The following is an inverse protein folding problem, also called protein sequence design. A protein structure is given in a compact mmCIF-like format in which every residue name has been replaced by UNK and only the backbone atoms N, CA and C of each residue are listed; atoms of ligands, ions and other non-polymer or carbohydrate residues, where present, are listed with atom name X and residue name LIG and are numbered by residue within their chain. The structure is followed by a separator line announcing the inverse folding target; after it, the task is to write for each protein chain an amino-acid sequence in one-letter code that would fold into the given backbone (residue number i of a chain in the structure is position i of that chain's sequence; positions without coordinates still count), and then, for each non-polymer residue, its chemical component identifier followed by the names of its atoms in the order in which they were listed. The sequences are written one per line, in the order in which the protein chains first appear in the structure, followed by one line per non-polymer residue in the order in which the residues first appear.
data_IF_553839461851
#
_entry.id   IF_553839461851
#
_cell.length_a   1.000
_cell.length_b   1.000
_cell.length_c   1.000
_cell.angle_alpha   90.00
_cell.angle_beta   90.00
_cell.angle_gamma   90.00
#
_symmetry.space_group_name_H-M   'P 1'
#
loop_
_entity.id
_entity.type
_entity.pdbx_description
1 polymer ?
#
# COMPACT_ATOMS: atom_id res chain seq x y z
N UNK A 1 0.24 -42.27 24.44
CA UNK A 1 0.88 -40.65 24.51
C UNK A 1 1.04 -40.26 23.01
N UNK A 2 1.69 -41.01 22.26
CA UNK A 2 1.95 -41.19 20.95
C UNK A 2 1.02 -40.27 19.94
N UNK A 3 0.00 -40.67 20.05
CA UNK A 3 -1.71 -40.45 19.36
C UNK A 3 -1.62 -39.26 19.36
N UNK A 4 -1.71 -38.43 20.75
CA UNK A 4 -2.26 -37.46 21.11
C UNK A 4 -1.23 -36.20 20.59
N UNK A 5 0.35 -36.92 20.51
CA UNK A 5 1.55 -36.03 20.08
C UNK A 5 1.87 -36.07 18.79
N UNK A 6 0.79 -37.17 17.79
CA UNK A 6 0.74 -36.55 16.55
C UNK A 6 -0.32 -35.96 15.70
N UNK A 7 -1.38 -35.92 16.91
CA UNK A 7 -2.37 -35.08 16.67
C UNK A 7 -2.32 -33.81 16.32
N UNK A 8 -0.66 -33.56 17.90
CA UNK A 8 -0.57 -31.93 17.55
C UNK A 8 0.48 -31.59 16.85
N UNK A 9 1.05 -32.57 16.29
CA UNK A 9 2.47 -32.15 15.42
C UNK A 9 1.41 -32.30 14.16
N UNK A 10 0.19 -33.04 13.32
CA UNK A 10 -0.59 -32.60 12.49
C UNK A 10 -1.45 -31.63 12.39
N UNK A 11 -2.07 -30.71 13.71
CA UNK A 11 -2.71 -29.61 13.57
C UNK A 11 -1.32 -28.34 13.48
N UNK A 12 -0.41 -28.73 13.50
CA UNK A 12 0.46 -27.66 13.67
C UNK A 12 1.11 -27.26 12.36
N UNK A 13 0.99 -28.10 11.33
CA UNK A 13 1.66 -28.55 10.12
C UNK A 13 0.43 -27.91 9.13
N UNK A 14 -0.43 -27.91 9.59
CA UNK A 14 -1.71 -27.26 8.81
C UNK A 14 -2.09 -25.87 9.14
N UNK A 15 -1.15 -24.93 9.77
CA UNK A 15 -1.19 -23.82 10.32
C UNK A 15 -0.12 -23.17 8.89
N UNK A 16 -0.59 -23.10 7.44
CA UNK A 16 0.19 -22.60 6.41
C UNK A 16 -0.91 -21.09 6.25
N UNK A 17 0.19 -20.04 6.46
CA UNK A 17 0.02 -18.69 6.82
C UNK A 17 -0.21 -18.53 5.24
N UNK A 18 -0.99 -18.81 4.50
CA UNK A 18 -1.13 -18.55 2.92
C UNK A 18 -0.77 -16.44 3.16
N UNK A 19 0.55 -16.34 2.77
CA UNK A 19 0.36 -14.71 2.13
C UNK A 19 -0.25 -14.83 0.92
N UNK A 20 -1.18 -14.37 0.42
CA UNK A 20 -2.13 -14.09 -0.75
C UNK A 20 -1.11 -12.77 -1.35
N UNK A 21 -0.67 -13.42 -2.44
CA UNK A 21 -0.02 -12.44 -3.31
C UNK A 21 -0.78 -11.17 -4.17
N UNK A 22 -1.32 -10.28 -3.75
CA UNK A 22 -2.23 -9.88 -4.43
C UNK A 22 -1.68 -8.89 -5.83
N UNK A 23 -1.87 -9.91 -7.03
CA UNK A 23 -1.34 -9.11 -8.11
C UNK A 23 -2.51 -7.74 -8.56
N UNK A 24 -2.22 -6.84 -8.86
CA UNK A 24 -3.61 -6.18 -9.54
C UNK A 24 -2.41 -4.91 -10.84
N UNK A 25 -3.54 -5.11 -11.70
CA UNK A 25 -3.76 -4.37 -13.20
C UNK A 25 -4.32 -3.35 -13.35
N UNK A 26 -4.04 -1.72 -13.19
CA UNK A 26 -4.71 -0.86 -13.65
C UNK A 26 -4.82 -0.48 -15.08
N UNK A 27 -5.93 -0.54 -15.53
CA UNK A 27 -5.88 -0.50 -17.25
C UNK A 27 -6.66 0.76 -17.34
N UNK A 28 -5.85 1.82 -18.85
CA UNK A 28 -7.04 2.84 -19.33
C UNK A 28 -6.89 4.21 -18.48
N UNK A 29 -6.44 4.38 -17.82
CA UNK A 29 -6.16 5.66 -16.98
C UNK A 29 -5.24 6.32 -17.29
N UNK A 30 -5.31 7.73 -17.07
CA UNK A 30 -4.17 9.04 -17.41
C UNK A 30 -3.29 9.21 -16.02
N UNK A 31 -2.04 8.32 -16.37
CA UNK A 31 -1.34 8.20 -15.11
C UNK A 31 -0.58 9.91 -15.08
N UNK A 32 -0.24 10.45 -13.83
CA UNK A 32 0.27 11.66 -13.73
C UNK A 32 1.84 10.98 -13.04
N UNK A 33 2.86 10.99 -13.19
CA UNK A 33 4.51 10.48 -13.06
C UNK A 33 4.51 11.75 -11.47
N UNK A 34 4.50 12.69 -11.11
CA UNK A 34 4.69 13.85 -10.27
C UNK A 34 5.65 14.56 -11.15
N UNK A 35 6.58 13.89 -11.85
CA UNK A 35 7.55 14.94 -13.09
C UNK A 35 6.97 15.78 -13.66
N UNK A 36 5.72 16.29 -14.26
CA UNK A 36 5.16 16.59 -15.11
C UNK A 36 4.58 16.28 -16.31
N UNK A 37 5.50 14.36 -16.27
CA UNK A 37 5.10 13.63 -17.59
C UNK A 37 3.63 12.77 -17.21
N UNK A 38 3.07 12.62 -18.12
CA UNK A 38 1.47 11.59 -18.38
C UNK A 38 1.95 10.64 -19.24
N UNK A 39 1.08 9.69 -18.98
CA UNK A 39 1.13 8.79 -19.47
C UNK A 39 -0.57 8.63 -20.12
N UNK A 40 -1.22 8.70 -21.21
CA UNK A 40 -2.53 8.54 -21.14
C UNK A 40 -3.56 7.37 -21.75
N UNK A 41 -2.79 6.29 -22.01
CA UNK A 41 -3.27 4.90 -21.65
C UNK A 41 -2.70 4.26 -20.65
N UNK A 42 -2.76 4.39 -19.36
CA UNK A 42 -1.51 3.97 -18.53
C UNK A 42 -1.94 1.89 -18.33
N UNK A 43 -0.73 1.11 -18.30
CA UNK A 43 -1.42 0.32 -17.61
C UNK A 43 -0.20 0.26 -16.42
N UNK A 44 -1.11 0.04 -15.26
CA UNK A 44 0.24 -0.17 -13.65
C UNK A 44 0.28 -1.04 -12.83
N UNK A 45 0.88 -2.26 -12.90
CA UNK A 45 0.95 -3.18 -12.56
C UNK A 45 1.45 -3.11 -10.56
N UNK A 46 0.89 -3.38 -9.31
CA UNK A 46 1.08 -3.59 -8.52
C UNK A 46 1.12 -5.20 -7.75
N UNK A 47 2.34 -5.11 -7.21
CA UNK A 47 2.33 -6.84 -6.65
C UNK A 47 2.88 -6.34 -5.20
N UNK A 48 2.18 -6.92 -4.51
CA UNK A 48 2.58 -7.03 -3.41
C UNK A 48 2.88 -5.57 -2.42
N UNK A 49 2.12 -4.24 -2.36
CA UNK A 49 1.93 -3.30 -2.56
C UNK A 49 3.22 -2.35 -3.16
N UNK A 50 4.00 -2.43 -3.86
CA UNK A 50 4.80 -2.28 -4.93
C UNK A 50 4.46 -1.70 -6.44
N UNK A 51 4.60 -1.31 -6.77
CA UNK A 51 4.75 -1.01 -8.76
C UNK A 51 5.45 -2.43 -9.31
N UNK A 52 5.00 -3.23 -9.77
CA UNK A 52 6.11 -3.95 -10.89
C UNK A 52 5.91 -3.65 -12.65
N UNK A 53 4.97 -2.67 -12.29
CA UNK A 53 4.34 -2.06 -14.62
C UNK A 53 4.26 -0.92 -13.97
N UNK A 54 4.34 -0.04 -15.04
CA UNK A 54 4.26 1.53 -15.08
C UNK A 54 4.79 1.80 -16.51
N UNK A 55 3.42 1.53 -17.05
CA UNK A 55 3.75 1.93 -18.86
C UNK A 55 3.17 2.50 -19.81
N UNK A 56 2.81 2.66 -20.79
CA UNK A 56 1.38 2.97 -21.67
C UNK A 56 1.15 1.83 -22.40
N UNK A 57 -0.21 1.10 -21.78
CA UNK A 57 -0.72 0.00 -22.57
C UNK A 57 -0.84 -0.23 -24.41
N UNK A 58 -0.87 1.08 -24.74
CA UNK A 58 -0.47 0.74 -26.40
C UNK A 58 0.89 0.31 -27.00
N UNK A 59 1.39 0.51 -25.82
CA UNK A 59 2.92 0.16 -26.31
C UNK A 59 3.40 -0.91 -26.43
N UNK A 60 2.91 -1.87 -24.99
CA UNK A 60 3.56 -2.73 -24.15
C UNK A 60 2.41 -3.97 -24.44
N UNK A 61 2.93 -5.48 -24.50
CA UNK A 61 2.25 -6.48 -24.42
C UNK A 61 2.09 -7.24 -22.85
N UNK A 62 0.35 -6.74 -22.66
CA UNK A 62 -0.15 -7.37 -21.20
C UNK A 62 -0.07 -8.87 -21.70
N UNK A 63 0.10 -9.62 -20.57
CA UNK A 63 -0.48 -10.91 -20.36
C UNK A 63 -1.33 -10.53 -19.08
N UNK A 64 -2.85 -10.84 -19.33
CA UNK A 64 -3.71 -10.08 -17.95
C UNK A 64 -4.08 -11.94 -17.42
N UNK A 65 -3.34 -12.92 -17.48
CA UNK A 65 -3.57 -13.75 -16.59
C UNK A 65 -2.55 -13.61 -15.62
N UNK A 66 -1.28 -12.82 -16.15
CA UNK A 66 -0.35 -12.94 -14.86
C UNK A 66 -1.01 -11.81 -13.49
N UNK A 67 -2.10 -11.15 -13.36
CA UNK A 67 -2.60 -10.85 -12.67
C UNK A 67 -4.17 -11.27 -12.14
N UNK A 68 -3.97 -11.56 -10.83
CA UNK A 68 -5.55 -11.47 -10.23
C UNK A 68 -6.48 -10.87 -10.11
N UNK A 69 -6.52 -9.54 -10.53
CA UNK A 69 -7.53 -8.39 -10.05
C UNK A 69 -7.16 -7.22 -11.15
N UNK A 70 -7.89 -7.46 -12.46
CA UNK A 70 -7.84 -6.39 -13.31
C UNK A 70 -8.54 -5.14 -13.40
N UNK A 71 -8.20 -4.07 -13.12
CA UNK A 71 -9.75 -2.71 -12.65
C UNK A 71 -9.42 -1.61 -14.06
N UNK A 72 -9.74 -1.45 -14.73
CA UNK A 72 -10.38 -0.55 -16.08
C UNK A 72 -11.20 0.46 -15.19
N UNK A 73 -9.60 1.40 -15.23
CA UNK A 73 -10.10 3.22 -15.17
C UNK A 73 -9.87 4.29 -16.54
N UNK A 74 -11.01 3.45 -17.78
CA UNK A 74 -10.98 4.09 -18.37
C UNK A 74 -11.60 5.98 -18.31
N UNK A 75 -10.93 7.01 -19.11
CA UNK A 75 -11.03 8.04 -18.58
C UNK A 75 -11.04 8.56 -17.30
N UNK A 76 -10.18 8.30 -16.22
CA UNK A 76 -10.03 8.46 -15.12
C UNK A 76 -8.53 8.96 -14.49
N UNK A 77 -8.09 9.96 -13.64
CA UNK A 77 -6.98 10.23 -13.91
C UNK A 77 -6.00 9.73 -12.74
N UNK A 78 -4.63 9.24 -12.57
CA UNK A 78 -4.11 8.71 -11.26
C UNK A 78 -2.95 9.15 -11.14
N UNK A 79 -2.72 10.02 -9.51
CA UNK A 79 -2.07 10.71 -9.47
C UNK A 79 -0.58 10.17 -8.18
N UNK A 80 0.31 10.58 -8.00
CA UNK A 80 0.85 10.19 -6.89
C UNK A 80 0.48 11.14 -5.78
N UNK A 81 0.80 10.00 -4.63
CA UNK A 81 0.08 10.53 -3.56
C UNK A 81 0.60 11.87 -2.35
N UNK A 82 0.41 12.53 -2.02
CA UNK A 82 1.12 13.84 -1.13
C UNK A 82 1.86 12.87 -0.30
N UNK A 83 3.14 13.45 0.18
CA UNK A 83 3.85 13.08 1.24
C UNK A 83 4.33 14.65 2.33
N UNK A 84 3.89 14.20 3.32
CA UNK A 84 3.91 15.28 4.08
C UNK A 84 5.08 14.72 5.13
N UNK A 85 6.23 15.08 5.54
CA UNK A 85 7.14 14.80 5.89
C UNK A 85 7.28 15.10 7.14
N UNK A 86 6.46 16.45 7.69
CA UNK A 86 6.88 17.32 8.81
C UNK A 86 4.94 17.53 8.66
N UNK A 87 4.18 16.84 10.24
CA UNK A 87 2.76 16.94 10.17
C UNK A 87 2.53 16.31 11.78
N UNK A 88 1.30 17.27 11.99
CA UNK A 88 0.82 17.19 13.45
C UNK A 88 -0.26 16.20 13.55
N UNK A 89 -0.96 16.05 11.89
CA UNK A 89 -1.88 15.12 11.71
C UNK A 89 -1.16 13.17 12.61
N UNK A 90 -2.66 13.11 13.58
CA UNK A 90 -3.00 11.92 14.01
C UNK A 90 -2.34 12.45 15.85
N UNK A 91 -1.32 13.47 15.91
CA UNK A 91 -0.92 13.83 17.16
C UNK A 91 -1.84 14.89 18.04
N UNK A 92 -2.48 15.54 17.38
CA UNK A 92 -2.99 16.98 17.64
C UNK A 92 -4.41 16.56 17.64
N UNK A 93 -5.42 16.72 18.32
CA UNK A 93 -6.64 16.48 18.55
C UNK A 93 -7.37 17.62 18.60
N UNK A 94 -7.30 18.39 19.24
CA UNK A 94 -7.70 20.00 19.35
C UNK A 94 -7.07 21.08 19.36
N UNK A 95 -6.94 21.93 18.52
CA UNK A 95 -5.95 22.60 17.91
C UNK A 95 -5.95 23.66 19.33
N UNK A 96 -6.76 24.02 19.78
CA UNK A 96 -7.15 25.53 21.14
C UNK A 96 -6.59 24.20 22.28
N UNK A 97 -6.29 23.35 22.61
CA UNK A 97 -6.35 22.42 23.62
C UNK A 97 -5.27 22.29 23.75
N UNK A 98 -4.31 22.62 25.16
CA UNK A 98 -2.73 22.44 24.92
C UNK A 98 -2.80 21.08 25.61
N UNK A 99 -3.35 20.46 26.01
CA UNK A 99 -3.34 19.00 26.48
C UNK A 99 -3.65 18.06 25.59
N UNK A 100 -4.16 18.44 24.41
CA UNK A 100 -4.33 17.09 23.60
C UNK A 100 -2.98 17.22 22.65
N UNK A 101 -2.07 18.10 22.64
CA UNK A 101 -1.20 18.48 21.65
C UNK A 101 0.30 17.37 22.05
N UNK A 102 0.37 16.26 21.49
CA UNK A 102 1.31 15.27 21.59
C UNK A 102 2.42 15.57 21.00
N UNK A 103 2.87 16.56 20.49
CA UNK A 103 3.72 16.50 19.78
C UNK A 103 5.21 17.69 20.58
N UNK A 104 4.80 17.94 21.61
CA UNK A 104 5.39 18.67 22.84
C UNK A 104 5.37 17.95 23.95
N UNK A 105 6.28 17.06 24.46
CA UNK A 105 6.52 16.25 25.38
C UNK A 105 7.94 17.15 26.45
N UNK A 106 7.80 16.72 27.39
CA UNK A 106 8.90 17.76 28.21
C UNK A 106 10.38 16.64 28.02
N UNK A 107 11.28 16.94 27.51
CA UNK A 107 12.53 16.33 27.19
C UNK A 107 12.82 17.05 25.91
N UNK A 108 14.57 16.59 25.90
CA UNK A 108 14.93 17.00 24.40
C UNK A 108 14.72 16.19 23.48
N UNK A 109 14.17 14.92 23.50
CA UNK A 109 14.03 14.13 22.77
C UNK A 109 13.30 12.81 23.20
N UNK A 110 11.95 12.68 22.27
CA UNK A 110 10.95 11.91 22.27
C UNK A 110 10.69 10.97 21.53
N UNK A 111 11.51 9.66 21.26
CA UNK A 111 11.40 8.70 19.81
C UNK A 111 10.10 7.65 20.14
N UNK A 112 9.18 7.98 21.23
CA UNK A 112 7.79 7.31 21.20
C UNK A 112 6.88 7.87 20.69
N UNK A 113 7.05 9.01 20.33
CA UNK A 113 5.93 9.95 19.53
C UNK A 113 5.18 9.20 18.51
N UNK A 114 4.38 8.45 18.07
CA UNK A 114 3.85 8.30 16.95
C UNK A 114 2.99 9.11 16.66
N UNK A 115 2.52 9.89 15.48
CA UNK A 115 1.16 9.33 14.34
C UNK A 115 1.02 8.69 13.59
N UNK A 116 0.03 8.46 14.36
CA UNK A 116 -1.37 7.05 13.78
C UNK A 116 -1.21 7.22 12.06
#
# INVERSE_FOLDING_TARGET
MIKKLILHIFCIAFVQITFAQSHILYLGAVAHLGNGLKIENAAIGVENGKFSLVADASIIRINPTAYDTIIKLNGKHIYPAFIVPNTTLGITEIGQVRATHDYREVGALNPNVRSL
#
